data_IF_897011356331
#
_entry.id   IF_897011356331
#
_cell.length_a   1.000
_cell.length_b   1.000
_cell.length_c   1.000
_cell.angle_alpha   90.00
_cell.angle_beta   90.00
_cell.angle_gamma   90.00
#
_symmetry.space_group_name_H-M   'P 1'
#
loop_
_entity.id
_entity.type
_entity.pdbx_description
1 polymer ?
#
# COMPACT_ATOMS: atom_id res chain seq x y z
N UNK A 1 9.91 -13.22 8.08
CA UNK A 1 9.03 -13.19 9.14
C UNK A 1 8.27 -12.00 8.55
N UNK A 2 7.21 -12.11 8.62
CA UNK A 2 5.60 -11.12 8.30
C UNK A 2 5.33 -10.63 9.49
N UNK A 3 5.10 -9.10 8.96
CA UNK A 3 4.86 -8.58 10.07
C UNK A 3 3.06 -8.05 9.60
N UNK A 4 1.94 -8.09 9.91
CA UNK A 4 1.05 -7.41 9.46
C UNK A 4 1.02 -5.65 10.65
N UNK A 5 1.35 -4.74 10.60
CA UNK A 5 1.24 -3.63 11.64
C UNK A 5 -0.19 -3.01 10.96
N UNK A 6 -1.09 -2.96 9.88
CA UNK A 6 -2.36 -2.39 9.43
C UNK A 6 -2.66 -3.46 8.45
N UNK A 7 -4.16 -3.88 8.96
CA UNK A 7 -4.51 -4.54 7.64
C UNK A 7 -6.26 -4.02 7.63
N UNK A 8 -6.58 -2.57 7.62
CA UNK A 8 -7.65 -2.54 8.08
C UNK A 8 -8.53 -3.38 9.35
N UNK A 9 -10.28 -2.82 9.10
CA UNK A 9 -11.22 -3.94 10.28
C UNK A 9 -12.26 -4.12 9.61
N UNK A 10 -12.33 -4.99 8.93
CA UNK A 10 -13.69 -5.81 8.49
C UNK A 10 -15.00 -5.94 9.44
N UNK A 11 -15.38 -4.40 9.69
CA UNK A 11 -16.77 -3.84 10.53
C UNK A 11 -16.82 -4.92 12.13
N UNK A 12 -17.48 -4.40 12.68
CA UNK A 12 -18.19 -4.84 14.20
C UNK A 12 -18.63 -5.96 13.79
N UNK A 13 -18.13 -7.42 14.70
CA UNK A 13 -16.83 -7.19 15.66
C UNK A 13 -15.46 -7.28 14.91
N UNK A 14 -14.50 -6.17 15.35
CA UNK A 14 -12.99 -6.13 14.59
C UNK A 14 -12.63 -7.40 14.66
N UNK A 15 -12.73 -8.16 13.39
CA UNK A 15 -11.89 -9.53 12.95
C UNK A 15 -10.85 -8.81 12.39
N UNK A 16 -9.58 -8.50 12.98
CA UNK A 16 -8.20 -8.62 11.99
C UNK A 16 -7.63 -9.63 10.71
N UNK A 17 -7.84 -8.71 9.58
CA UNK A 17 -8.56 -8.93 8.01
C UNK A 17 -7.04 -9.09 8.24
N UNK A 18 -7.77 -10.73 7.34
CA UNK A 18 -6.32 -12.03 7.27
C UNK A 18 -5.88 -11.42 5.42
N UNK A 19 -4.19 -11.75 5.62
CA UNK A 19 -3.21 -11.81 4.45
C UNK A 19 -4.56 -12.09 3.09
N UNK A 20 -5.24 -13.22 3.55
CA UNK A 20 -6.42 -13.53 2.45
C UNK A 20 -7.17 -12.72 1.53
N UNK A 21 -7.57 -11.70 2.93
CA UNK A 21 -8.42 -10.33 2.69
C UNK A 21 -7.79 -9.49 2.08
N UNK A 22 -6.51 -9.25 2.44
CA UNK A 22 -5.90 -8.33 1.05
C UNK A 22 -5.73 -8.52 -0.14
N UNK A 23 -5.46 -10.19 0.25
CA UNK A 23 -5.62 -10.55 -2.10
C UNK A 23 -6.36 -10.14 -2.21
N UNK A 24 -7.66 -10.55 -2.33
CA UNK A 24 -9.29 -10.41 -2.21
C UNK A 24 -9.58 -8.93 -2.78
N UNK A 25 -9.12 -8.28 -1.80
CA UNK A 25 -9.24 -6.64 -1.84
C UNK A 25 -8.15 -6.01 -3.00
N UNK A 26 -7.36 -6.71 -3.28
CA UNK A 26 -6.29 -5.79 -4.35
C UNK A 26 -7.12 -6.40 -5.99
N UNK A 27 -7.68 -7.66 -5.75
CA UNK A 27 -8.62 -7.93 -7.31
C UNK A 27 -9.81 -7.38 -7.32
N UNK A 28 -10.39 -6.88 -6.22
CA UNK A 28 -11.70 -6.21 -5.97
C UNK A 28 -11.72 -4.69 -6.22
N UNK A 29 -11.14 -4.05 -5.69
CA UNK A 29 -10.95 -2.57 -5.57
C UNK A 29 -9.86 -2.16 -5.76
N UNK A 30 -9.76 -0.92 -6.60
CA UNK A 30 -8.78 -0.23 -6.93
C UNK A 30 -8.12 0.92 -5.85
N UNK A 31 -6.70 0.50 -6.00
CA UNK A 31 -5.63 0.98 -5.47
C UNK A 31 -5.71 2.73 -5.30
N UNK A 32 -5.63 3.58 -4.55
CA UNK A 32 -5.52 4.73 -4.61
C UNK A 32 -4.65 5.04 -4.90
N UNK A 33 -4.33 5.70 -6.12
CA UNK A 33 -3.55 6.22 -6.50
C UNK A 33 -2.45 7.47 -5.77
N UNK A 34 -2.87 8.28 -4.78
CA UNK A 34 -2.60 9.29 -3.88
C UNK A 34 -1.02 8.75 -3.00
N UNK A 35 -1.64 7.24 -3.03
CA UNK A 35 0.11 6.17 -2.30
C UNK A 35 1.47 5.75 -2.84
N UNK A 36 0.97 6.31 -4.27
CA UNK A 36 1.92 5.93 -4.98
C UNK A 36 3.27 7.20 -4.35
N UNK A 37 3.14 8.27 -4.12
CA UNK A 37 3.95 9.02 -3.57
C UNK A 37 4.58 8.82 -2.29
N UNK A 38 4.17 7.19 -1.76
CA UNK A 38 4.57 6.80 -0.48
C UNK A 38 5.59 5.54 -0.85
N UNK A 39 6.43 5.61 -1.98
CA UNK A 39 6.98 4.32 -2.09
C UNK A 39 6.34 3.59 -3.32
N UNK A 40 5.56 3.73 -4.25
CA UNK A 40 4.73 2.57 -4.96
C UNK A 40 4.30 1.45 -4.92
N UNK A 41 3.29 2.08 -3.39
CA UNK A 41 3.07 0.66 -2.43
C UNK A 41 3.87 -0.89 -2.16
N UNK A 42 5.11 -0.96 -3.17
CA UNK A 42 6.04 -1.74 -2.59
C UNK A 42 7.08 -0.98 -2.18
N UNK A 43 7.65 -1.12 -1.09
CA UNK A 43 9.25 -0.41 -1.16
C UNK A 43 10.17 -1.80 -0.28
N UNK A 44 11.03 -1.86 -1.70
CA UNK A 44 12.22 -2.95 -1.53
C UNK A 44 13.18 -2.50 -0.58
N UNK A 45 13.47 -1.41 -0.48
CA UNK A 45 14.10 -0.66 0.50
C UNK A 45 13.87 0.38 1.33
N UNK A 46 12.89 0.25 2.18
CA UNK A 46 12.34 1.52 2.99
C UNK A 46 13.79 1.53 4.22
N UNK A 47 13.56 3.23 3.93
CA UNK A 47 14.21 3.92 4.88
C UNK A 47 13.69 3.43 6.42
N UNK A 48 14.73 3.23 7.04
CA UNK A 48 13.86 3.24 8.53
C UNK A 48 14.73 4.51 9.54
N UNK A 49 13.82 5.14 10.47
CA UNK A 49 14.09 6.40 11.40
C UNK A 49 15.43 6.25 12.34
N UNK A 50 14.93 5.37 13.29
CA UNK A 50 15.96 4.77 14.00
C UNK A 50 16.64 3.52 13.42
N UNK A 51 18.04 3.71 14.02
CA UNK A 51 18.44 2.27 14.37
C UNK A 51 18.23 0.86 14.74
N UNK A 52 17.36 1.10 15.39
CA UNK A 52 16.61 -0.43 16.67
C UNK A 52 16.04 -1.29 15.15
N UNK A 53 14.89 -0.33 15.02
CA UNK A 53 13.65 -0.83 13.51
C UNK A 53 14.85 -1.20 12.51
N UNK A 54 15.75 -0.34 12.64
CA UNK A 54 16.45 -0.40 11.08
C UNK A 54 17.12 -1.88 11.29
N UNK A 55 17.78 -2.70 12.02
CA UNK A 55 17.97 -3.53 12.62
C UNK A 55 16.84 -4.95 12.74
N UNK A 56 16.25 -4.57 13.30
CA UNK A 56 15.48 -5.45 13.10
C UNK A 56 14.48 -5.88 11.58
N UNK A 57 14.31 -4.81 11.03
CA UNK A 57 13.63 -5.33 9.66
C UNK A 57 14.73 -5.35 8.90
N UNK A 58 15.74 -5.55 8.72
CA UNK A 58 17.22 -5.33 7.57
C UNK A 58 16.86 -6.08 6.72
N UNK A 59 17.07 -5.72 5.43
CA UNK A 59 16.59 -6.38 4.17
C UNK A 59 14.91 -7.08 3.85
N UNK A 60 14.00 -6.52 4.79
CA UNK A 60 12.40 -6.48 4.91
C UNK A 60 11.99 -5.54 3.94
N UNK A 61 11.07 -5.88 2.93
CA UNK A 61 10.28 -4.76 2.30
C UNK A 61 9.13 -4.40 2.78
N UNK A 62 8.41 -2.94 2.80
CA UNK A 62 7.49 -2.33 3.21
C UNK A 62 6.21 -2.60 2.30
N UNK A 63 5.17 -2.87 2.26
CA UNK A 63 3.85 -3.00 1.20
C UNK A 63 2.82 -1.96 1.84
N UNK A 64 2.63 -0.87 1.26
CA UNK A 64 1.68 0.25 2.46
C UNK A 64 0.78 0.29 1.27
N UNK A 65 -0.61 0.69 1.67
CA UNK A 65 -1.70 1.59 0.74
C UNK A 65 -3.02 1.31 0.94
N UNK A 66 -4.13 2.22 0.16
CA UNK A 66 -5.43 1.91 0.69
C UNK A 66 -6.08 1.73 -0.83
N UNK A 67 -7.11 1.95 -0.42
CA UNK A 67 -8.45 1.61 -1.73
C UNK A 67 -9.18 3.08 -1.70
N UNK A 68 -9.71 3.61 -3.01
CA UNK A 68 -10.18 4.53 -3.39
C UNK A 68 -11.76 5.02 -3.36
N UNK A 69 -12.11 3.81 -3.44
CA UNK A 69 -13.57 3.13 -2.74
C UNK A 69 -13.74 2.79 -1.65
N UNK A 70 -12.91 2.15 -1.05
CA UNK A 70 -13.05 1.55 0.05
C UNK A 70 -11.80 1.43 1.05
N UNK A 71 -12.15 2.39 2.22
CA UNK A 71 -11.69 2.52 3.65
C UNK A 71 -10.51 1.71 4.10
N UNK A 72 -9.73 0.99 3.37
CA UNK A 72 -9.21 -0.11 4.06
C UNK A 72 -7.31 -0.50 3.85
N UNK A 73 -7.02 0.83 4.99
CA UNK A 73 -5.37 1.23 4.39
C UNK A 73 -4.39 -0.36 4.86
N UNK A 74 -3.77 -0.71 4.53
CA UNK A 74 -3.21 -1.74 4.73
C UNK A 74 -1.36 -1.47 4.60
N UNK A 75 -0.93 -2.25 5.59
CA UNK A 75 0.74 -1.85 6.01
C UNK A 75 1.35 -2.81 6.84
N UNK A 76 2.49 -3.89 5.65
CA UNK A 76 2.74 -4.79 5.69
C UNK A 76 4.33 -4.72 6.13
N UNK A 77 4.84 -5.54 6.73
CA UNK A 77 6.52 -5.37 6.73
C UNK A 77 6.76 -7.12 6.59
N UNK A 78 7.51 -7.79 5.41
CA UNK A 78 8.27 -8.45 5.29
C UNK A 78 9.53 -8.92 4.50
N UNK A 79 10.16 -9.59 4.76
CA UNK A 79 11.23 -10.40 4.10
C UNK A 79 11.02 -11.46 3.22
N UNK A 80 9.48 -11.84 3.22
CA UNK A 80 9.19 -13.17 2.39
C UNK A 80 9.21 -12.73 0.91
N UNK A 81 10.19 -13.36 0.02
CA UNK A 81 10.21 -13.11 -1.10
C UNK A 81 9.16 -13.35 -1.97
N UNK A 82 8.53 -14.60 -1.89
CA UNK A 82 7.30 -15.23 -2.53
C UNK A 82 5.83 -14.66 -2.03
N UNK A 83 5.91 -14.17 -1.16
CA UNK A 83 4.62 -12.88 -0.51
C UNK A 83 4.93 -11.32 -0.99
N UNK A 84 6.18 -11.06 -1.37
CA UNK A 84 6.74 -9.64 -1.62
C UNK A 84 6.22 -9.84 -3.63
N UNK A 85 6.17 -10.82 -4.01
CA UNK A 85 5.97 -11.04 -5.78
C UNK A 85 4.82 -11.24 -6.14
N UNK A 86 3.78 -11.84 -5.07
CA UNK A 86 2.59 -11.96 -4.90
C UNK A 86 2.02 -11.26 -5.21
N UNK A 87 2.04 -9.94 -4.13
CA UNK A 87 1.63 -9.02 -3.59
C UNK A 87 1.90 -7.56 -4.28
N UNK A 88 3.37 -7.89 -5.42
CA UNK A 88 3.92 -6.78 -6.71
C UNK A 88 3.00 -7.13 -7.73
N UNK A 89 3.04 -8.56 -8.09
CA UNK A 89 1.86 -9.11 -9.51
C UNK A 89 0.57 -8.32 -9.23
N UNK A 90 0.32 -8.50 -7.86
CA UNK A 90 -1.20 -7.88 -7.83
C UNK A 90 -1.65 -6.62 -8.30
N UNK A 91 -0.38 -5.93 -7.27
CA UNK A 91 -0.51 -4.13 -7.50
C UNK A 91 -0.67 -4.05 -8.77
N UNK A 92 0.42 -4.45 -9.53
CA UNK A 92 0.79 -4.29 -10.97
C UNK A 92 -0.35 -4.59 -11.54
N UNK A 93 -1.29 -5.57 -11.75
CA UNK A 93 -2.45 -5.85 -12.21
C UNK A 93 -3.54 -5.04 -11.76
N UNK A 94 -3.53 -4.32 -10.83
CA UNK A 94 -4.72 -3.59 -10.19
C UNK A 94 -4.26 -1.92 -10.62
N UNK A 95 -2.77 -1.79 -11.07
CA UNK A 95 -2.21 -0.46 -11.42
C UNK A 95 -2.12 -0.54 -12.83
N UNK A 96 -2.59 -1.62 -13.83
CA UNK A 96 -2.46 -1.83 -15.08
C UNK A 96 -4.38 -1.78 -15.69
N UNK A 97 -5.11 -1.90 -14.38
CA UNK A 97 -6.55 -1.54 -15.22
C UNK A 97 -6.74 -0.31 -15.04
N UNK A 98 -7.99 -0.42 -16.12
CA UNK A 98 -8.35 1.06 -16.84
C UNK A 98 -8.94 2.03 -15.86
N UNK A 99 -10.06 1.42 -14.28
CA UNK A 99 -9.98 1.96 -13.31
C UNK A 99 -9.19 2.30 -12.58
N UNK A 100 -7.61 2.08 -12.69
CA UNK A 100 -6.59 2.57 -11.93
C UNK A 100 -6.10 3.42 -12.93
N UNK A 101 -6.12 3.39 -13.96
CA UNK A 101 -5.54 4.79 -14.67
C UNK A 101 -6.01 5.74 -15.09
N UNK A 102 -7.33 5.27 -15.14
CA UNK A 102 -8.88 6.80 -14.83
C UNK A 102 -8.47 7.67 -13.15
N UNK A 103 -8.14 6.79 -12.38
CA UNK A 103 -8.24 7.50 -11.04
C UNK A 103 -7.16 8.40 -11.05
N UNK A 104 -5.91 7.71 -11.48
CA UNK A 104 -4.57 8.11 -11.76
C UNK A 104 -4.06 9.32 -12.49
N UNK A 105 -5.19 9.14 -13.04
CA UNK A 105 -5.02 10.61 -14.38
C UNK A 105 -5.87 11.63 -13.80
N UNK A 106 -6.88 11.45 -13.06
CA UNK A 106 -7.96 12.07 -12.26
C UNK A 106 -6.85 13.04 -11.33
N UNK A 107 -6.37 12.15 -10.46
CA UNK A 107 -5.46 12.60 -9.09
C UNK A 107 -4.16 13.62 -9.77
N UNK A 108 -3.51 13.07 -10.82
CA UNK A 108 -2.49 13.95 -11.33
C UNK A 108 -2.99 15.04 -12.22
N UNK A 109 -4.44 15.17 -12.34
CA UNK A 109 -4.83 16.41 -13.24
C UNK A 109 -5.78 17.10 -12.05
N UNK A 110 -5.73 16.85 -10.98
CA UNK A 110 -6.23 17.61 -10.03
C UNK A 110 -5.02 18.29 -8.93
N UNK A 111 -4.64 19.52 -9.63
CA UNK A 111 -4.42 20.36 -8.97
C UNK A 111 -3.98 20.98 -7.42
N UNK A 112 -4.20 19.59 -6.66
CA UNK A 112 -4.18 19.89 -5.44
C UNK A 112 -2.76 19.07 -4.90
N UNK A 113 -2.25 19.80 -5.37
CA UNK A 113 -0.48 19.93 -4.73
C UNK A 113 -0.84 21.30 -3.84
N UNK A 114 -0.52 21.06 -2.90
CA UNK A 114 -0.52 22.14 -1.77
C UNK A 114 0.66 22.71 -2.52
N UNK A 115 -0.47 24.24 -2.30
CA UNK A 115 0.84 25.45 -3.03
C UNK A 115 1.97 25.74 -1.68
N UNK A 116 3.16 25.63 -2.13
CA UNK A 116 3.78 26.07 -0.83
C UNK A 116 3.25 27.19 -0.42
N UNK A 117 2.93 27.42 0.92
CA UNK A 117 2.71 28.97 1.55
C UNK A 117 3.80 29.91 1.04
N UNK A 118 3.04 31.08 0.44
CA UNK A 118 3.63 32.43 -0.32
C UNK A 118 3.74 33.05 0.86
N UNK A 119 5.21 33.02 1.30
CA UNK A 119 5.80 33.34 2.00
C UNK A 119 5.94 35.28 1.76
#
# INVERSE_FOLDING_TARGET
MLEIVANGSNTYPYQKSTLSDLYRLLETYTLDPVFERYGGFVNRTPRWIDGETARKYSGASVIAGNFLSYSHAFYLITDQEELIRSLERLIEKNRASPQYQAARARWLSSDDRPQPDRQ
#
